data_IF_986840768107
#
_entry.id   IF_986840768107
#
_cell.length_a   1.000
_cell.length_b   1.000
_cell.length_c   1.000
_cell.angle_alpha   90.00
_cell.angle_beta   90.00
_cell.angle_gamma   90.00
#
_symmetry.space_group_name_H-M   'P 1'
#
loop_
_entity.id
_entity.type
_entity.pdbx_description
1 polymer ?
#
# COMPACT_ATOMS: atom_id res chain seq x y z
N UNK A 1 23.48 13.28 16.76
CA UNK A 1 22.32 14.20 17.37
C UNK A 1 21.03 12.68 17.55
N UNK A 2 20.64 13.10 18.08
CA UNK A 2 19.47 12.16 18.29
C UNK A 2 17.82 13.02 17.63
N UNK A 3 17.04 12.15 17.29
CA UNK A 3 16.07 13.03 16.34
C UNK A 3 14.63 12.60 17.02
N UNK A 4 14.08 13.12 16.96
CA UNK A 4 12.81 12.65 18.01
C UNK A 4 11.38 12.29 16.76
N UNK A 5 10.76 11.37 16.63
CA UNK A 5 9.40 11.37 15.33
C UNK A 5 8.46 11.39 17.02
N UNK A 6 7.38 12.02 16.47
CA UNK A 6 6.31 11.46 17.57
C UNK A 6 5.22 10.69 16.40
N UNK A 7 4.95 9.64 17.20
CA UNK A 7 4.34 8.52 16.63
C UNK A 7 2.84 9.23 16.33
N UNK A 8 1.79 10.16 16.24
CA UNK A 8 1.14 10.28 15.63
C UNK A 8 1.37 10.90 14.44
N UNK A 9 2.59 10.99 13.87
CA UNK A 9 2.85 11.07 12.70
C UNK A 9 3.20 9.75 11.88
N UNK A 10 3.64 8.47 12.90
CA UNK A 10 3.76 7.37 12.22
C UNK A 10 2.23 6.93 12.25
N UNK A 11 1.73 7.28 12.82
CA UNK A 11 -0.03 6.32 12.57
C UNK A 11 -0.27 7.16 11.57
N UNK A 12 -0.29 8.67 10.94
CA UNK A 12 -0.61 9.00 9.85
C UNK A 12 -0.62 8.76 8.74
N UNK A 13 0.77 8.32 8.76
CA UNK A 13 1.68 7.75 7.68
C UNK A 13 1.47 6.06 7.17
N UNK A 14 1.42 5.87 8.46
CA UNK A 14 0.36 4.15 8.55
C UNK A 14 -0.72 4.13 7.37
N UNK A 15 -1.42 4.81 7.81
CA UNK A 15 -3.07 5.23 7.38
C UNK A 15 -2.98 5.40 6.18
N UNK A 16 -2.25 6.73 5.65
CA UNK A 16 -1.86 7.06 3.99
C UNK A 16 -1.27 6.12 3.11
N UNK A 17 -0.29 4.89 3.92
CA UNK A 17 0.28 3.67 3.42
C UNK A 17 -0.86 3.07 2.90
N UNK A 18 -2.12 2.57 4.19
CA UNK A 18 -2.52 1.39 3.85
C UNK A 18 -3.76 2.13 2.82
N UNK A 19 -4.30 3.15 2.93
CA UNK A 19 -5.05 3.71 1.63
C UNK A 19 -4.28 3.81 -0.13
N UNK A 20 -3.13 4.16 0.14
CA UNK A 20 -2.40 3.85 -1.16
C UNK A 20 -1.84 2.35 -1.45
N UNK A 21 -1.88 1.75 -0.88
CA UNK A 21 -1.55 -0.14 -1.22
C UNK A 21 -2.63 -0.14 -1.86
N UNK A 22 -3.54 -0.07 -1.27
CA UNK A 22 -5.23 -0.89 -1.74
C UNK A 22 -5.85 -0.15 -2.76
N UNK A 23 -4.88 0.71 -3.33
CA UNK A 23 -5.81 1.75 -4.96
C UNK A 23 -4.87 1.86 -5.95
N UNK A 24 -3.15 1.68 -5.20
CA UNK A 24 -2.14 2.01 -6.91
C UNK A 24 -1.47 0.97 -6.29
N UNK A 25 -0.88 -0.02 -7.56
CA UNK A 25 0.02 -1.03 -7.71
C UNK A 25 1.24 0.09 -7.37
N UNK A 26 2.39 -0.56 -6.88
CA UNK A 26 4.23 0.63 -7.36
C UNK A 26 4.70 0.74 -8.86
N UNK A 27 5.13 1.32 -9.33
CA UNK A 27 5.72 1.44 -10.54
C UNK A 27 6.60 0.01 -11.03
N UNK A 28 7.35 -0.51 -10.29
CA UNK A 28 8.07 -2.59 -10.36
C UNK A 28 6.69 -2.69 -10.61
N UNK A 29 5.89 -2.80 -9.58
CA UNK A 29 4.49 -3.80 -10.46
C UNK A 29 4.06 -3.93 -11.76
N UNK A 30 3.67 -2.24 -11.78
CA UNK A 30 2.97 -1.66 -13.25
C UNK A 30 3.82 -2.26 -14.49
N UNK A 31 5.38 -2.19 -13.81
CA UNK A 31 5.86 -2.47 -15.30
C UNK A 31 5.97 -3.99 -15.34
N UNK A 32 6.33 -4.62 -14.44
CA UNK A 32 6.00 -5.95 -14.38
C UNK A 32 4.61 -6.57 -15.48
N UNK A 33 3.76 -6.07 -15.32
CA UNK A 33 2.44 -6.70 -15.50
C UNK A 33 2.64 -6.35 -17.50
N UNK A 34 3.32 -4.91 -17.43
CA UNK A 34 3.38 -4.51 -19.24
C UNK A 34 4.55 -5.60 -19.77
N UNK A 35 5.61 -5.45 -18.93
CA UNK A 35 6.12 -6.74 -19.49
C UNK A 35 5.53 -8.01 -19.68
N UNK A 36 5.17 -8.59 -18.85
CA UNK A 36 3.96 -10.09 -19.05
C UNK A 36 3.60 -10.00 -19.94
N UNK A 37 2.57 -9.09 -20.11
CA UNK A 37 1.75 -9.08 -21.26
C UNK A 37 1.93 -8.60 -22.60
N UNK A 38 3.48 -8.17 -22.88
CA UNK A 38 4.46 -8.17 -23.84
C UNK A 38 4.43 -9.47 -24.20
N UNK A 39 5.12 -10.38 -23.66
CA UNK A 39 5.86 -11.74 -22.99
C UNK A 39 4.83 -12.79 -23.36
N UNK A 40 3.34 -12.47 -22.77
CA UNK A 40 2.65 -13.87 -22.94
C UNK A 40 2.20 -14.19 -24.67
N UNK A 41 2.46 -15.76 -25.06
CA UNK A 41 1.91 -15.89 -26.06
C UNK A 41 0.05 -16.31 -26.26
N UNK A 42 -0.10 -16.85 -25.21
CA UNK A 42 -1.20 -17.05 -25.31
C UNK A 42 -2.35 -16.01 -25.75
N UNK A 43 -3.35 -16.04 -26.44
CA UNK A 43 -4.26 -14.96 -26.43
C UNK A 43 -5.18 -14.49 -24.98
N UNK A 44 -5.25 -15.60 -24.32
CA UNK A 44 -6.36 -15.88 -23.45
C UNK A 44 -5.34 -15.27 -22.10
N UNK A 45 -4.06 -15.55 -21.88
CA UNK A 45 -3.52 -14.75 -21.06
C UNK A 45 -3.20 -13.43 -21.15
N UNK A 46 -3.34 -12.51 -22.70
CA UNK A 46 -2.75 -11.68 -22.98
C UNK A 46 -4.16 -10.57 -21.86
N UNK A 47 -5.05 -11.74 -22.88
CA UNK A 47 -6.26 -10.60 -22.26
C UNK A 47 -7.10 -10.55 -20.60
N UNK A 48 -6.58 -11.74 -20.33
CA UNK A 48 -6.11 -11.35 -18.85
C UNK A 48 -5.34 -10.61 -18.20
N UNK A 49 -4.11 -10.33 -18.49
CA UNK A 49 -3.10 -9.42 -18.28
C UNK A 49 -3.97 -7.37 -18.68
N UNK A 50 -4.58 -7.29 -19.31
CA UNK A 50 -5.00 -6.86 -19.89
C UNK A 50 -6.07 -6.00 -19.11
N UNK A 51 -7.15 -7.19 -18.51
CA UNK A 51 -7.95 -6.86 -17.33
C UNK A 51 -7.49 -6.42 -16.43
N UNK A 52 -6.48 -7.44 -15.62
CA UNK A 52 -6.05 -6.94 -14.29
C UNK A 52 -5.52 -5.40 -14.49
N UNK A 53 -4.39 -4.82 -15.95
CA UNK A 53 -4.09 -3.31 -16.13
C UNK A 53 -5.34 -2.67 -15.89
N UNK A 54 -6.53 -2.66 -16.61
CA UNK A 54 -7.65 -2.41 -16.54
C UNK A 54 -8.13 -1.75 -15.09
N UNK A 55 -8.32 -2.93 -14.33
CA UNK A 55 -8.61 -2.94 -13.26
C UNK A 55 -7.86 -1.84 -12.04
N UNK A 56 -6.61 -2.21 -11.92
CA UNK A 56 -5.91 -1.67 -11.59
C UNK A 56 -5.81 0.37 -11.82
N UNK A 57 -5.89 0.83 -12.93
CA UNK A 57 -6.49 1.98 -13.44
C UNK A 57 -7.73 2.54 -13.05
N UNK A 58 -8.51 1.90 -12.89
CA UNK A 58 -10.10 2.10 -12.28
C UNK A 58 -10.28 2.40 -10.74
N UNK A 59 -9.42 1.07 -10.04
CA UNK A 59 -9.31 1.38 -8.75
C UNK A 59 -8.45 2.53 -8.43
N UNK A 60 -7.35 3.20 -9.06
CA UNK A 60 -6.56 4.61 -9.09
C UNK A 60 -7.37 5.86 -9.34
N UNK A 61 -8.34 5.57 -10.61
CA UNK A 61 -8.71 6.81 -11.22
C UNK A 61 -9.89 6.84 -9.90
N UNK A 62 -11.02 5.88 -9.43
CA UNK A 62 -12.49 5.73 -9.15
C UNK A 62 -11.82 6.08 -7.49
N UNK A 63 -10.41 5.76 -7.08
CA UNK A 63 -10.77 5.42 -5.49
C UNK A 63 -11.46 4.42 -5.03
N UNK A 64 -11.63 2.92 -5.88
CA UNK A 64 -11.97 1.87 -5.01
C UNK A 64 -10.82 0.82 -5.08
N UNK A 65 -11.11 -0.25 -3.87
CA UNK A 65 -10.28 -0.85 -3.29
C UNK A 65 -9.85 -1.47 -4.55
N UNK A 66 -8.31 -1.89 -4.92
CA UNK A 66 -8.19 -3.42 -5.84
C UNK A 66 -8.93 -4.48 -6.34
N UNK A 67 -9.13 -5.15 -4.86
CA UNK A 67 -9.92 -6.26 -4.65
C UNK A 67 -11.18 -6.07 -4.10
N UNK A 68 -11.25 -7.35 -3.45
CA UNK A 68 -12.85 -7.07 -2.50
C UNK A 68 -12.42 -7.86 -1.22
N UNK A 69 -10.57 -8.38 -1.55
CA UNK A 69 -10.16 -8.96 -0.26
C UNK A 69 -9.41 -7.81 0.47
N UNK A 70 -9.40 -7.93 1.85
CA UNK A 70 -8.85 -6.83 2.65
C UNK A 70 -7.21 -7.29 2.45
N UNK A 71 -6.81 -8.74 2.66
CA UNK A 71 -6.25 -9.25 3.05
C UNK A 71 -5.41 -9.09 4.67
N UNK A 72 -4.14 -8.63 4.40
CA UNK A 72 -3.36 -8.69 5.88
C UNK A 72 -2.32 -7.66 5.63
N UNK A 73 -2.07 -6.30 7.17
CA UNK A 73 -1.76 -5.58 6.44
C UNK A 73 -0.03 -5.96 7.31
N UNK A 74 0.91 -5.71 6.01
CA UNK A 74 2.15 -6.36 6.75
C UNK A 74 3.42 -4.95 6.50
N UNK A 75 3.32 -4.66 7.65
CA UNK A 75 4.25 -3.22 8.14
C UNK A 75 5.79 -3.75 8.10
N UNK A 76 6.47 -3.15 7.38
CA UNK A 76 8.18 -3.22 7.05
C UNK A 76 8.70 -2.22 7.91
N UNK A 77 9.57 -1.65 8.92
CA UNK A 77 9.64 -0.68 9.80
C UNK A 77 11.41 -0.94 10.08
N UNK A 78 12.47 0.72 9.04
CA UNK A 78 13.74 0.01 10.00
C UNK A 78 13.71 1.60 10.82
N UNK A 79 14.47 1.65 11.78
CA UNK A 79 14.49 2.67 13.11
C UNK A 79 15.50 3.02 13.19
N UNK A 80 16.84 3.68 12.42
CA UNK A 80 17.79 4.30 13.39
C UNK A 80 18.19 4.43 14.74
N UNK A 81 19.18 4.04 14.86
CA UNK A 81 20.01 4.03 15.94
C UNK A 81 20.00 5.43 16.69
N UNK A 82 19.71 6.77 16.22
CA UNK A 82 19.57 7.75 16.89
C UNK A 82 17.88 8.29 16.43
N UNK A 83 17.18 7.85 16.38
CA UNK A 83 15.86 8.05 16.55
C UNK A 83 14.47 7.68 17.74
N UNK A 84 14.32 8.39 18.51
CA UNK A 84 13.10 8.55 19.75
C UNK A 84 12.80 8.58 19.11
N UNK A 85 11.27 7.71 19.39
CA UNK A 85 10.11 7.51 19.08
C UNK A 85 8.93 8.08 20.37
N UNK A 86 8.31 8.98 20.36
CA UNK A 86 7.72 9.43 21.45
C UNK A 86 6.00 9.73 21.40
N UNK A 87 5.28 9.71 22.21
CA UNK A 87 4.07 10.15 22.43
C UNK A 87 3.23 8.68 22.33
N UNK A 88 4.19 7.05 23.05
CA UNK A 88 3.27 6.04 23.52
C UNK A 88 4.16 4.58 22.85
N UNK A 89 3.18 3.75 22.36
CA UNK A 89 4.03 2.69 21.98
C UNK A 89 3.81 2.58 20.38
N UNK A 90 5.00 2.17 19.71
CA UNK A 90 4.86 1.95 18.01
C UNK A 90 3.71 1.39 17.70
N UNK A 91 3.66 -0.22 18.67
CA UNK A 91 2.88 -1.13 18.00
C UNK A 91 1.62 -0.07 17.92
N UNK A 92 1.10 0.38 18.57
CA UNK A 92 -0.09 0.71 18.97
C UNK A 92 -0.33 2.07 18.17
N UNK A 93 0.77 2.60 17.69
CA UNK A 93 1.03 3.54 16.65
C UNK A 93 0.19 3.21 15.60
N UNK A 94 1.35 2.16 14.87
CA UNK A 94 0.91 1.13 13.91
C UNK A 94 -0.45 0.82 13.61
N UNK A 95 -0.65 -0.05 14.47
CA UNK A 95 -2.09 -0.71 14.61
C UNK A 95 -3.63 0.47 14.88
N UNK A 96 -3.62 1.91 14.91
CA UNK A 96 -4.15 2.44 15.05
C UNK A 96 -4.25 3.28 13.71
N UNK A 97 -2.76 3.36 13.03
CA UNK A 97 -2.92 4.09 11.84
C UNK A 97 -3.66 2.70 10.77
N UNK A 98 -3.45 1.38 11.00
CA UNK A 98 -4.10 0.56 10.28
C UNK A 98 -5.57 0.70 10.16
N UNK A 99 -6.08 0.93 11.45
CA UNK A 99 -7.25 1.21 11.62
C UNK A 99 -8.48 2.10 11.20
N UNK A 100 -7.48 3.42 11.02
CA UNK A 100 -8.04 4.25 10.04
C UNK A 100 -8.17 4.14 8.86
N UNK A 101 -6.85 3.80 8.07
CA UNK A 101 -7.08 3.67 7.09
C UNK A 101 -7.95 2.50 6.44
N UNK A 102 -7.65 0.96 6.93
CA UNK A 102 -9.04 0.39 6.14
C UNK A 102 -10.81 0.65 7.06
N UNK A 103 -10.69 1.62 7.98
CA UNK A 103 -12.16 2.52 8.07
C UNK A 103 -12.13 3.60 6.85
N UNK A 104 -11.26 4.74 7.07
CA UNK A 104 -11.65 5.80 6.21
C UNK A 104 -11.38 5.38 4.76
N UNK A 105 -10.65 4.45 4.45
CA UNK A 105 -10.02 4.28 2.50
C UNK A 105 -10.75 3.88 2.15
N UNK A 106 -12.34 2.78 2.70
CA UNK A 106 -12.92 2.05 2.03
C UNK A 106 -14.39 2.03 1.87
#
# INVERSE_FOLDING_TARGET
MIRTVQLSEITENIKEMCIEANHFLSEDMKTAFTKAEQQEKAPLGKQILQQLQQNMDIAGKDMIPICQDTGMAVVFIKVGQEVHLEGGSLAEAIHEGVRQGYTEGY
#
